data_IF_289811340343
#
_entry.id   IF_289811340343
#
_cell.length_a   1.000
_cell.length_b   1.000
_cell.length_c   1.000
_cell.angle_alpha   90.00
_cell.angle_beta   90.00
_cell.angle_gamma   90.00
#
_symmetry.space_group_name_H-M   'P 1'
#
loop_
_entity.id
_entity.type
_entity.pdbx_description
1 polymer ?
#
# COMPACT_ATOMS: atom_id res chain seq x y z
N UNK A 1 -64.36 -28.91 -10.30
CA UNK A 1 -63.06 -27.92 -10.80
C UNK A 1 -62.16 -27.12 -9.47
N UNK A 2 -61.48 -27.83 -9.38
CA UNK A 2 -60.34 -27.53 -8.15
C UNK A 2 -58.69 -27.04 -8.74
N UNK A 3 -58.56 -26.03 -8.84
CA UNK A 3 -57.48 -25.71 -9.88
C UNK A 3 -56.13 -25.91 -8.91
N UNK A 4 -55.37 -27.05 -8.62
CA UNK A 4 -54.04 -27.15 -7.86
C UNK A 4 -52.75 -26.06 -8.58
N UNK A 5 -52.96 -24.76 -8.26
CA UNK A 5 -51.55 -23.91 -8.62
C UNK A 5 -50.23 -24.71 -8.13
N UNK A 6 -49.16 -25.26 -9.32
CA UNK A 6 -47.56 -25.42 -8.18
C UNK A 6 -47.14 -24.13 -8.36
N UNK A 7 -46.76 -23.73 -7.17
CA UNK A 7 -46.01 -22.56 -7.32
C UNK A 7 -44.51 -22.92 -7.55
N UNK A 8 -43.83 -23.02 -8.43
CA UNK A 8 -42.31 -23.24 -8.71
C UNK A 8 -41.51 -22.23 -7.98
N UNK A 9 -41.12 -22.43 -7.17
CA UNK A 9 -40.38 -21.42 -6.09
C UNK A 9 -38.62 -21.59 -6.47
N UNK A 10 -38.34 -20.34 -7.69
CA UNK A 10 -36.93 -20.35 -8.34
C UNK A 10 -35.74 -20.01 -7.09
N UNK A 11 -35.14 -21.35 -6.91
CA UNK A 11 -33.83 -20.96 -5.86
C UNK A 11 -33.18 -20.26 -6.88
N UNK A 12 -33.15 -19.07 -6.66
CA UNK A 12 -31.81 -17.82 -6.77
C UNK A 12 -30.96 -18.34 -6.15
N UNK A 13 -30.19 -19.50 -6.81
CA UNK A 13 -28.58 -19.71 -5.89
C UNK A 13 -27.57 -19.26 -6.49
N UNK A 14 -27.83 -17.31 -5.65
CA UNK A 14 -26.39 -16.20 -6.50
C UNK A 14 -25.02 -17.09 -5.72
N UNK A 15 -24.59 -17.86 -6.97
CA UNK A 15 -23.06 -18.72 -6.51
C UNK A 15 -22.09 -17.44 -6.30
N UNK A 16 -21.69 -16.37 -5.77
CA UNK A 16 -20.99 -16.18 -5.73
C UNK A 16 -19.58 -16.91 -6.24
N UNK A 17 -19.21 -16.76 -7.72
CA UNK A 17 -17.94 -16.70 -7.85
C UNK A 17 -17.20 -15.81 -7.47
N UNK A 18 -16.54 -16.36 -6.31
CA UNK A 18 -14.96 -15.88 -5.85
C UNK A 18 -13.99 -15.59 -6.94
N UNK A 19 -14.39 -14.49 -7.91
CA UNK A 19 -13.68 -14.44 -9.04
C UNK A 19 -12.48 -13.81 -8.23
N UNK A 20 -11.54 -14.67 -7.56
CA UNK A 20 -9.89 -13.90 -7.25
C UNK A 20 -9.88 -13.18 -8.96
N UNK A 21 -10.06 -12.27 -8.75
CA UNK A 21 -9.41 -11.30 -9.22
C UNK A 21 -7.90 -11.70 -10.06
N UNK A 22 -8.41 -12.02 -11.34
CA UNK A 22 -6.71 -12.22 -11.54
C UNK A 22 -6.03 -10.97 -11.34
N UNK A 23 -6.65 -9.65 -11.34
CA UNK A 23 -5.76 -8.48 -10.85
C UNK A 23 -4.92 -8.57 -9.74
N UNK A 24 -5.02 -9.59 -8.66
CA UNK A 24 -4.67 -9.94 -7.79
C UNK A 24 -3.01 -10.51 -7.82
N UNK A 25 -3.02 -11.60 -9.24
CA UNK A 25 -1.98 -12.12 -9.81
C UNK A 25 -1.36 -11.30 -10.18
N UNK A 26 -1.32 -10.26 -11.00
CA UNK A 26 -0.82 -9.47 -12.23
C UNK A 26 -0.44 -8.20 -11.42
N UNK A 27 -0.77 -8.13 -10.09
CA UNK A 27 0.19 -7.37 -9.24
C UNK A 27 1.16 -8.17 -8.70
N UNK A 28 1.57 -8.86 -8.84
CA UNK A 28 2.99 -10.07 -8.46
C UNK A 28 4.15 -9.90 -9.84
N UNK A 29 3.96 -8.93 -11.08
CA UNK A 29 4.88 -8.48 -11.86
C UNK A 29 6.66 -8.45 -10.85
N UNK A 30 6.60 -7.60 -10.07
CA UNK A 30 7.88 -7.27 -9.19
C UNK A 30 7.81 -8.34 -7.94
N UNK A 31 7.35 -9.25 -7.51
CA UNK A 31 7.98 -10.50 -6.50
C UNK A 31 8.51 -10.73 -6.43
N UNK A 32 9.52 -10.91 -5.59
CA UNK A 32 10.67 -11.70 -4.65
C UNK A 32 10.58 -13.60 -5.39
N UNK A 33 11.37 -13.93 -6.18
CA UNK A 33 11.33 -14.82 -6.69
C UNK A 33 12.31 -15.74 -5.61
N UNK A 34 11.88 -16.67 -4.81
CA UNK A 34 12.52 -17.08 -4.15
C UNK A 34 12.91 -19.02 -4.52
N UNK A 35 13.70 -19.47 -4.46
CA UNK A 35 14.92 -20.85 -4.54
C UNK A 35 14.98 -21.47 -3.32
N UNK A 36 14.66 -22.49 -3.05
CA UNK A 36 14.62 -23.53 -1.85
C UNK A 36 15.96 -24.37 -2.56
N UNK A 37 16.56 -24.52 -1.17
CA UNK A 37 18.12 -25.48 -1.29
C UNK A 37 19.13 -24.80 -2.06
N UNK A 38 19.17 -23.56 -2.06
CA UNK A 38 19.79 -22.74 -3.08
C UNK A 38 20.59 -21.34 -2.03
N UNK A 39 21.55 -21.18 -2.83
CA UNK A 39 22.45 -20.00 -2.42
C UNK A 39 22.85 -19.41 -3.53
N UNK A 40 22.89 -17.95 -3.60
CA UNK A 40 24.11 -17.43 -4.51
C UNK A 40 25.26 -17.62 -3.75
N UNK A 41 26.35 -18.29 -4.36
CA UNK A 41 27.49 -18.11 -4.01
C UNK A 41 28.84 -16.66 -4.27
N UNK A 42 29.53 -16.52 -3.27
CA UNK A 42 30.69 -15.47 -4.00
C UNK A 42 30.44 -14.02 -4.03
N UNK A 43 29.03 -13.89 -4.28
CA UNK A 43 28.08 -12.35 -3.77
C UNK A 43 28.09 -12.20 -2.57
N UNK A 44 27.96 -12.27 -1.50
CA UNK A 44 27.59 -12.33 -0.07
C UNK A 44 28.62 -11.09 0.37
N UNK A 45 28.47 -9.73 -0.03
CA UNK A 45 28.64 -8.41 0.75
C UNK A 45 28.17 -8.41 2.51
N UNK A 46 27.32 -9.07 2.98
CA UNK A 46 26.98 -8.76 4.60
C UNK A 46 26.15 -9.74 5.03
N UNK A 47 27.07 -10.28 6.26
CA UNK A 47 25.99 -11.27 6.57
C UNK A 47 25.65 -11.18 8.35
N UNK A 48 24.23 -10.84 8.28
CA UNK A 48 23.59 -11.09 9.83
C UNK A 48 22.73 -11.76 10.45
N UNK A 49 22.96 -11.97 11.63
CA UNK A 49 21.80 -12.64 12.19
C UNK A 49 20.13 -12.37 11.73
N UNK A 50 19.43 -12.78 11.12
CA UNK A 50 18.24 -12.70 10.86
C UNK A 50 17.16 -13.60 11.60
N UNK A 51 16.29 -13.83 12.49
CA UNK A 51 15.41 -14.44 13.09
C UNK A 51 14.36 -15.36 12.15
N UNK A 52 13.91 -14.30 11.18
CA UNK A 52 12.86 -15.21 10.23
C UNK A 52 13.14 -14.55 9.10
N UNK A 53 12.86 -15.16 7.55
CA UNK A 53 12.74 -14.67 6.65
C UNK A 53 12.52 -13.88 5.98
N UNK A 54 11.33 -12.83 6.47
CA UNK A 54 11.14 -11.46 6.28
C UNK A 54 11.79 -10.62 6.77
N UNK A 55 12.23 -10.52 8.35
CA UNK A 55 13.44 -9.84 8.33
C UNK A 55 14.71 -9.73 7.52
N UNK A 56 15.24 -10.87 6.61
CA UNK A 56 15.98 -10.99 5.97
C UNK A 56 15.94 -10.33 4.68
N UNK A 57 14.40 -10.01 4.12
CA UNK A 57 14.04 -9.35 2.89
C UNK A 57 14.16 -8.11 3.00
N UNK A 58 13.73 -7.43 4.31
CA UNK A 58 13.57 -6.08 4.74
C UNK A 58 15.06 -5.84 4.73
N UNK A 59 15.89 -6.94 5.62
CA UNK A 59 17.33 -6.02 5.43
C UNK A 59 18.18 -5.99 4.38
N UNK A 60 17.74 -7.05 2.97
CA UNK A 60 17.48 -6.19 2.08
C UNK A 60 16.82 -5.31 1.05
N UNK A 61 15.97 -4.56 1.31
CA UNK A 61 15.45 -4.04 0.91
C UNK A 61 16.20 -2.49 1.47
N UNK A 62 16.52 -2.77 2.67
CA UNK A 62 17.00 -1.18 3.12
C UNK A 62 18.38 -1.48 2.81
N UNK A 63 18.63 -2.31 2.19
CA UNK A 63 20.57 -1.91 2.23
C UNK A 63 20.51 -1.72 0.58
N UNK A 64 20.94 -0.58 0.00
CA UNK A 64 21.40 0.21 -1.03
C UNK A 64 22.08 -0.77 -2.45
N UNK A 65 22.92 -1.77 -1.68
CA UNK A 65 24.22 -2.77 -2.71
C UNK A 65 23.27 -3.74 -2.79
N UNK A 66 22.17 -4.21 -1.76
CA UNK A 66 21.01 -5.38 -1.66
C UNK A 66 20.89 -6.26 -2.77
N UNK A 67 20.73 -6.94 -4.14
CA UNK A 67 20.21 -7.14 -5.38
C UNK A 67 19.39 -8.82 -5.21
N UNK A 68 20.09 -9.42 -4.28
CA UNK A 68 19.96 -10.77 -3.86
C UNK A 68 20.03 -11.16 -2.44
N UNK A 69 19.50 -12.17 -1.61
CA UNK A 69 19.71 -12.59 -0.25
C UNK A 69 19.64 -14.10 -0.14
N UNK A 70 20.66 -14.57 0.78
CA UNK A 70 20.06 -16.46 1.19
C UNK A 70 20.02 -16.26 2.16
N UNK A 71 19.13 -16.73 2.78
CA UNK A 71 18.43 -17.27 3.98
C UNK A 71 18.75 -18.36 4.42
N UNK A 72 19.63 -18.99 5.62
CA UNK A 72 19.93 -20.00 6.48
C UNK A 72 19.35 -20.33 7.40
N UNK A 73 18.13 -21.25 6.88
CA UNK A 73 17.13 -21.76 8.47
C UNK A 73 17.37 -22.36 9.17
N UNK A 74 18.46 -22.81 9.62
CA UNK A 74 19.27 -23.42 10.95
C UNK A 74 19.84 -22.56 11.54
N UNK A 75 20.79 -21.60 10.89
CA UNK A 75 21.48 -21.03 11.95
C UNK A 75 21.38 -19.67 12.17
N UNK A 76 19.86 -19.36 10.99
CA UNK A 76 19.00 -18.16 11.42
C UNK A 76 19.94 -16.88 11.11
N UNK A 77 20.61 -17.12 9.96
CA UNK A 77 21.66 -16.03 9.61
C UNK A 77 21.25 -15.26 7.97
N UNK A 78 21.24 -14.34 7.89
CA UNK A 78 20.87 -14.21 6.40
C UNK A 78 22.40 -13.37 5.89
N UNK A 79 22.68 -13.49 4.52
CA UNK A 79 23.38 -13.02 3.44
C UNK A 79 23.00 -12.17 2.91
N UNK A 80 23.44 -10.82 2.20
CA UNK A 80 23.07 -9.90 1.60
C UNK A 80 23.89 -10.18 0.28
N UNK A 81 23.66 -10.11 -0.97
CA UNK A 81 24.27 -10.50 -2.07
C UNK A 81 24.29 -9.11 -3.15
N UNK A 82 25.52 -8.62 -3.68
CA UNK A 82 24.96 -7.33 -4.30
C UNK A 82 24.39 -8.00 -6.29
N UNK A 83 24.83 -9.40 -6.51
CA UNK A 83 24.11 -9.52 -7.60
C UNK A 83 22.76 -10.51 -7.33
N UNK A 84 22.12 -11.30 -8.61
CA UNK A 84 21.05 -11.97 -8.84
C UNK A 84 21.40 -13.28 -9.56
N UNK A 85 20.71 -14.28 -9.59
CA UNK A 85 20.74 -15.66 -10.33
C UNK A 85 20.50 -15.24 -11.79
N UNK A 86 20.11 -14.18 -12.05
CA UNK A 86 20.21 -13.62 -13.59
C UNK A 86 21.50 -12.94 -13.68
N UNK A 87 22.14 -12.36 -13.00
CA UNK A 87 23.31 -11.98 -13.50
C UNK A 87 24.40 -13.06 -13.67
N UNK A 88 24.50 -13.76 -12.75
CA UNK A 88 25.49 -14.81 -12.27
C UNK A 88 24.69 -15.66 -12.03
N UNK A 89 24.38 -16.87 -13.09
CA UNK A 89 23.73 -18.03 -13.29
C UNK A 89 24.51 -19.35 -12.43
N UNK A 90 26.03 -19.14 -13.03
CA UNK A 90 26.75 -20.38 -12.79
C UNK A 90 27.24 -20.21 -10.86
N UNK A 91 27.26 -19.45 -10.24
CA UNK A 91 27.11 -18.84 -8.69
C UNK A 91 25.90 -19.91 -7.73
N UNK A 92 24.65 -20.30 -8.86
CA UNK A 92 24.37 -20.56 -7.58
C UNK A 92 24.44 -22.28 -7.68
N UNK A 93 24.25 -22.29 -6.30
CA UNK A 93 24.88 -23.75 -5.27
C UNK A 93 24.24 -24.34 -4.73
N UNK A 94 24.16 -25.45 -4.43
CA UNK A 94 23.27 -26.35 -3.60
C UNK A 94 23.83 -26.39 -2.49
N UNK A 95 22.80 -25.91 -1.48
CA UNK A 95 23.06 -25.60 -0.11
C UNK A 95 21.63 -26.40 0.89
N UNK A 96 21.83 -27.34 1.02
CA UNK A 96 20.52 -27.36 2.15
C UNK A 96 20.22 -26.71 3.54
N UNK A 97 18.79 -26.48 3.19
CA UNK A 97 18.23 -25.77 4.65
C UNK A 97 18.64 -24.31 4.20
N UNK A 98 19.00 -23.72 2.70
CA UNK A 98 18.96 -22.27 2.64
C UNK A 98 18.03 -21.72 1.75
N UNK A 99 17.82 -20.66 1.60
CA UNK A 99 16.88 -20.47 0.72
C UNK A 99 17.46 -19.10 0.07
N UNK A 100 17.51 -19.23 -1.25
CA UNK A 100 18.06 -17.76 -2.00
C UNK A 100 16.31 -16.74 -2.43
N UNK A 101 16.78 -15.85 -2.47
CA UNK A 101 15.53 -14.34 -2.97
C UNK A 101 16.13 -13.83 -3.80
N UNK A 102 15.35 -13.11 -4.89
CA UNK A 102 16.13 -12.14 -6.06
C UNK A 102 15.08 -10.79 -4.96
N UNK A 103 15.57 -9.71 -4.71
CA UNK A 103 14.98 -8.34 -4.27
C UNK A 103 14.67 -7.61 -5.64
N UNK A 104 13.21 -7.97 -5.91
CA UNK A 104 12.85 -7.12 -6.92
C UNK A 104 12.61 -5.72 -6.53
N UNK A 105 11.88 -5.65 -5.51
CA UNK A 105 11.45 -4.74 -4.97
C UNK A 105 12.34 -3.91 -3.68
N UNK A 106 13.37 -2.55 -4.32
CA UNK A 106 14.08 -1.57 -3.94
C UNK A 106 13.44 -0.67 -3.30
N UNK A 107 12.38 -0.42 -2.39
CA UNK A 107 12.01 1.10 -1.87
C UNK A 107 12.89 1.50 -1.27
N UNK A 108 13.77 2.24 -2.23
CA UNK A 108 14.72 3.13 -1.20
C UNK A 108 14.24 4.17 -1.19
N UNK A 109 14.24 5.01 0.45
CA UNK A 109 13.96 6.51 0.40
C UNK A 109 15.03 7.27 -0.85
N UNK A 110 15.02 8.24 -1.66
CA UNK A 110 16.05 8.94 -2.24
C UNK A 110 16.44 10.13 -1.39
N UNK A 111 17.96 9.67 -0.99
CA UNK A 111 19.12 10.65 0.18
C UNK A 111 19.67 11.38 -1.32
N UNK A 112 19.56 12.76 -0.90
CA UNK A 112 20.61 14.17 -1.71
C UNK A 112 21.91 13.69 -2.57
N UNK A 113 22.62 12.19 -2.45
CA UNK A 113 23.86 12.55 -2.90
C UNK A 113 23.44 11.49 -4.55
N UNK A 114 22.58 11.32 -4.71
CA UNK A 114 21.93 11.32 -6.23
C UNK A 114 21.63 12.41 -6.63
N UNK A 115 22.65 13.55 -7.67
CA UNK A 115 22.15 14.23 -8.46
C UNK A 115 20.94 14.38 -9.76
N UNK A 116 20.39 13.02 -9.60
CA UNK A 116 19.05 12.91 -10.38
C UNK A 116 18.05 12.54 -9.61
N UNK A 117 18.47 12.60 -8.66
CA UNK A 117 16.96 12.35 -7.49
C UNK A 117 17.35 13.12 -5.76
N UNK A 118 17.23 14.48 -6.19
CA UNK A 118 17.19 15.76 -5.37
C UNK A 118 15.41 16.10 -4.05
N UNK A 119 14.71 15.32 -4.68
CA UNK A 119 13.19 15.77 -3.81
C UNK A 119 12.62 14.85 -2.75
N UNK A 120 12.87 15.68 -1.52
CA UNK A 120 12.47 14.77 -0.44
C UNK A 120 10.85 13.76 -0.31
N UNK A 121 10.34 14.30 -1.46
CA UNK A 121 9.11 13.70 -2.09
C UNK A 121 9.17 12.17 -3.19
N UNK A 122 10.71 12.22 -3.34
CA UNK A 122 10.11 10.79 -4.72
C UNK A 122 10.25 9.62 -3.42
N UNK A 123 10.36 8.37 -4.65
CA UNK A 123 10.60 7.08 -4.22
C UNK A 123 11.10 6.56 -5.21
N UNK A 124 12.48 6.04 -5.14
CA UNK A 124 13.44 5.38 -5.86
C UNK A 124 13.38 4.00 -6.97
N UNK A 125 12.60 3.78 -7.90
CA UNK A 125 12.77 2.61 -8.16
C UNK A 125 14.08 2.01 -9.17
N UNK A 126 14.58 1.69 -8.40
CA UNK A 126 16.09 0.77 -9.14
C UNK A 126 15.57 -0.45 -10.16
N UNK A 127 15.55 0.21 -11.62
CA UNK A 127 15.21 -0.63 -12.46
C UNK A 127 16.56 -1.06 -13.45
N UNK A 128 17.03 -1.98 -14.02
CA UNK A 128 18.00 -2.47 -14.75
C UNK A 128 17.98 -1.66 -15.84
N UNK A 129 19.44 -0.81 -15.83
CA UNK A 129 19.53 0.08 -16.38
C UNK A 129 19.58 1.69 -16.33
N UNK A 130 19.48 1.91 -15.10
CA UNK A 130 18.98 3.73 -14.54
C UNK A 130 18.28 3.60 -12.76
N UNK A 131 18.33 4.47 -11.98
CA UNK A 131 17.85 4.84 -11.24
C UNK A 131 16.39 5.96 -12.02
N UNK A 132 15.67 5.27 -11.98
CA UNK A 132 14.77 6.04 -12.37
C UNK A 132 13.64 6.39 -11.06
N UNK A 133 13.90 7.94 -10.60
CA UNK A 133 12.94 8.63 -9.47
C UNK A 133 11.82 9.03 -9.82
N UNK A 134 11.13 8.35 -9.67
CA UNK A 134 9.67 8.42 -9.42
C UNK A 134 9.09 9.69 -8.21
N UNK A 135 8.50 10.58 -9.02
CA UNK A 135 7.85 11.68 -7.98
C UNK A 135 6.87 11.11 -7.00
N UNK A 136 6.70 10.84 -6.05
CA UNK A 136 5.40 10.27 -4.84
C UNK A 136 5.11 11.49 -4.37
N UNK A 137 4.34 12.61 -5.44
CA UNK A 137 3.59 13.77 -5.12
C UNK A 137 3.13 13.53 -5.75
N UNK A 138 2.13 13.06 -6.99
CA UNK A 138 1.44 12.69 -7.52
C UNK A 138 0.24 12.45 -6.98
N UNK A 139 -1.11 12.92 -7.05
CA UNK A 139 -2.40 12.71 -6.60
C UNK A 139 -2.49 11.43 -7.07
N UNK A 140 -3.01 10.73 -5.89
CA UNK A 140 -3.38 9.51 -5.81
C UNK A 140 -4.51 8.83 -6.68
N UNK A 141 -5.56 9.91 -6.68
CA UNK A 141 -6.76 9.61 -7.60
C UNK A 141 -7.72 10.04 -6.87
N UNK A 142 -8.04 10.35 -6.06
CA UNK A 142 -9.42 10.80 -5.22
C UNK A 142 -9.89 11.45 -6.12
N UNK A 143 -9.11 13.31 -6.52
CA UNK A 143 -9.72 13.62 -7.42
C UNK A 143 -10.74 13.70 -8.55
N UNK A 144 -9.30 12.68 -9.62
CA UNK A 144 -9.88 12.49 -10.68
C UNK A 144 -10.42 10.99 -11.01
N UNK A 145 -11.16 10.71 -10.08
CA UNK A 145 -11.91 9.47 -10.22
C UNK A 145 -11.23 8.01 -10.42
N UNK A 146 -9.80 8.09 -10.36
CA UNK A 146 -9.51 6.49 -10.04
C UNK A 146 -9.57 5.76 -9.17
N UNK A 147 -9.65 6.33 -7.91
CA UNK A 147 -9.91 5.71 -6.50
C UNK A 147 -11.85 5.60 -6.94
N UNK A 148 -12.20 4.40 -7.16
CA UNK A 148 -13.45 4.48 -7.51
C UNK A 148 -14.28 4.47 -6.25
N UNK A 149 -16.04 5.14 -6.32
CA UNK A 149 -16.97 5.75 -5.16
C UNK A 149 -17.16 4.48 -4.29
N UNK A 150 -17.06 3.29 -4.94
CA UNK A 150 -17.17 2.42 -3.40
C UNK A 150 -15.80 2.18 -2.64
N UNK A 151 -14.58 2.30 -2.76
CA UNK A 151 -13.34 2.38 -1.87
C UNK A 151 -13.58 4.12 -1.30
N UNK A 152 -14.86 4.44 -0.93
CA UNK A 152 -14.93 5.56 0.10
C UNK A 152 -15.92 5.42 0.32
N UNK A 153 -15.41 5.25 2.09
CA UNK A 153 -16.53 5.10 3.18
C UNK A 153 -16.71 5.80 4.31
N UNK A 154 -17.68 6.53 5.06
CA UNK A 154 -17.36 6.77 6.40
C UNK A 154 -18.70 6.50 7.30
N UNK A 155 -18.39 7.02 8.21
CA UNK A 155 -19.18 6.59 9.48
C UNK A 155 -20.75 7.16 9.48
N UNK A 156 -20.92 8.05 8.56
CA UNK A 156 -22.30 8.70 8.13
C UNK A 156 -22.55 9.62 6.99
N UNK A 157 -23.75 9.70 7.23
CA UNK A 157 -23.68 11.24 5.91
C UNK A 157 -25.15 11.55 6.22
N UNK A 158 -24.65 12.94 6.31
CA UNK A 158 -26.08 13.97 6.41
C UNK A 158 -27.54 13.69 5.23
N UNK A 159 -26.98 13.72 3.82
CA UNK A 159 -28.02 13.38 3.19
C UNK A 159 -26.85 12.72 1.98
N UNK A 160 -27.92 12.13 0.85
CA UNK A 160 -27.51 12.22 -0.65
C UNK A 160 -26.66 13.21 -1.12
N UNK A 161 -27.21 14.14 -1.11
CA UNK A 161 -26.27 15.39 -1.78
C UNK A 161 -24.72 15.37 -0.91
N UNK A 162 -25.07 15.16 -0.30
CA UNK A 162 -23.10 14.91 1.00
C UNK A 162 -22.83 13.85 1.23
N UNK A 163 -23.04 12.76 0.31
CA UNK A 163 -22.50 11.41 0.73
C UNK A 163 -21.14 10.96 0.62
N UNK A 164 -20.42 10.14 0.90
CA UNK A 164 -18.80 10.12 0.83
C UNK A 164 -18.22 10.07 -0.02
N UNK A 165 -18.96 9.70 -1.45
CA UNK A 165 -18.10 10.05 -2.50
C UNK A 165 -18.36 11.27 -2.86
N UNK A 166 -18.91 12.66 -2.10
CA UNK A 166 -18.05 13.68 -2.75
C UNK A 166 -17.69 14.41 -1.97
N UNK A 167 -16.52 13.91 -1.13
CA UNK A 167 -15.47 14.39 -0.55
C UNK A 167 -14.12 14.55 -1.69
N UNK A 168 -14.43 14.39 -2.89
CA UNK A 168 -13.09 14.34 -4.08
C UNK A 168 -13.03 15.96 -4.34
N UNK A 169 -11.58 16.53 -3.85
CA UNK A 169 -11.27 17.64 -4.06
C UNK A 169 -11.71 18.18 -5.61
N UNK A 170 -11.95 19.62 -5.52
CA UNK A 170 -12.73 20.11 -6.55
C UNK A 170 -14.10 19.65 -6.48
N UNK A 171 -14.55 18.85 -6.09
CA UNK A 171 -16.02 18.23 -6.19
C UNK A 171 -17.21 19.80 -5.76
N UNK A 172 -18.39 19.70 -7.07
CA UNK A 172 -19.23 20.96 -6.70
C UNK A 172 -20.01 20.49 -5.28
N UNK A 173 -19.79 19.67 -4.34
CA UNK A 173 -20.45 19.01 -3.15
C UNK A 173 -19.40 18.77 -2.18
N UNK A 174 -19.80 18.17 -1.00
CA UNK A 174 -18.55 17.53 0.39
C UNK A 174 -19.64 16.76 0.79
N UNK A 175 -18.26 15.53 1.28
CA UNK A 175 -19.22 14.93 2.41
C UNK A 175 -19.38 15.55 3.83
N UNK A 176 -20.39 15.64 4.42
CA UNK A 176 -20.72 15.86 5.73
C UNK A 176 -21.42 14.66 6.43
N UNK A 177 -20.98 14.63 7.67
CA UNK A 177 -21.79 13.79 8.74
C UNK A 177 -23.15 14.15 9.22
N UNK A 178 -23.49 12.82 9.30
CA UNK A 178 -25.33 12.69 10.18
C UNK A 178 -25.23 14.00 11.52
N UNK A 179 -26.32 14.21 11.81
CA UNK A 179 -26.47 15.38 12.80
C UNK A 179 -26.67 14.74 13.68
N UNK A 180 -25.27 14.27 14.21
CA UNK A 180 -25.48 13.30 15.47
C UNK A 180 -23.56 14.00 16.16
N UNK A 181 -23.92 14.48 17.46
CA UNK A 181 -22.66 15.19 18.09
C UNK A 181 -22.08 13.94 18.78
N UNK A 182 -22.05 12.80 18.64
CA UNK A 182 -21.43 11.88 19.44
C UNK A 182 -20.97 10.89 17.87
N UNK A 183 -19.52 10.61 18.86
CA UNK A 183 -19.45 9.55 18.36
C UNK A 183 -17.53 10.06 17.92
N UNK A 184 -16.48 9.15 17.13
CA UNK A 184 -15.46 9.50 16.07
C UNK A 184 -15.99 9.49 15.07
N UNK A 185 -16.08 10.59 14.40
CA UNK A 185 -16.65 10.52 13.09
C UNK A 185 -15.19 10.55 12.05
N UNK A 186 -15.57 9.72 11.00
CA UNK A 186 -14.51 8.89 10.06
C UNK A 186 -14.99 9.36 8.67
N UNK A 187 -14.30 9.50 7.91
CA UNK A 187 -13.84 9.28 6.27
C UNK A 187 -12.84 8.39 6.29
N UNK A 188 -12.93 7.26 5.24
CA UNK A 188 -11.81 6.14 5.16
C UNK A 188 -12.12 5.91 3.17
N UNK A 189 -11.11 6.06 2.91
CA UNK A 189 -10.62 5.60 1.57
C UNK A 189 -9.52 4.31 1.30
N UNK A 190 -10.29 3.61 0.66
CA UNK A 190 -9.71 2.29 0.53
C UNK A 190 -8.64 2.76 -0.93
N UNK A 191 -7.45 2.17 -1.08
CA UNK A 191 -6.51 2.20 -1.33
C UNK A 191 -6.34 1.46 -2.77
N UNK A 192 -6.69 0.53 -2.24
CA UNK A 192 -6.90 -1.30 -2.54
C UNK A 192 -5.42 -2.32 -3.20
N UNK A 193 -4.48 -1.29 -2.45
CA UNK A 193 -2.89 -1.87 -2.37
C UNK A 193 -2.45 -0.93 -1.49
N UNK A 194 -1.16 -1.79 -1.15
CA UNK A 194 -0.03 -1.13 0.23
C UNK A 194 0.59 0.15 -0.53
N UNK A 195 0.47 1.38 -0.05
CA UNK A 195 0.97 2.71 -0.42
C UNK A 195 1.77 3.36 0.28
N UNK A 196 2.75 3.98 -0.22
CA UNK A 196 3.67 5.58 0.68
C UNK A 196 2.50 6.64 1.01
N UNK A 197 1.73 6.92 2.07
CA UNK A 197 1.22 8.61 1.87
C UNK A 197 1.72 9.78 2.26
N UNK A 198 2.24 11.05 1.57
CA UNK A 198 3.04 11.16 1.87
C UNK A 198 2.44 12.93 2.50
N UNK A 199 1.14 13.18 1.78
CA UNK A 199 0.30 14.70 1.81
C UNK A 199 -1.16 14.02 1.86
N UNK A 200 -1.84 14.87 2.74
CA UNK A 200 -3.31 14.74 2.75
C UNK A 200 -3.89 16.01 2.55
N UNK A 201 -4.15 16.54 1.16
CA UNK A 201 -4.94 17.86 0.98
C UNK A 201 -6.19 17.78 1.32
N UNK A 202 -6.52 18.30 2.02
CA UNK A 202 -8.33 18.86 2.37
C UNK A 202 -8.74 20.02 2.18
N UNK A 203 -10.02 19.86 2.25
CA UNK A 203 -10.76 21.14 1.67
C UNK A 203 -12.39 21.17 1.84
N UNK A 204 -12.70 22.37 2.50
CA UNK A 204 -14.09 22.29 2.89
C UNK A 204 -15.61 22.44 1.72
N UNK A 205 -16.59 22.48 2.32
CA UNK A 205 -17.98 22.95 1.45
C UNK A 205 -17.77 24.33 1.19
N UNK A 206 -17.82 24.28 0.16
CA UNK A 206 -17.19 25.69 -0.85
C UNK A 206 -18.62 26.76 -1.06
N UNK A 207 -19.52 25.97 -0.99
CA UNK A 207 -21.08 26.70 -1.09
C UNK A 207 -21.34 27.79 -0.24
N UNK A 208 -21.15 29.35 -0.70
CA UNK A 208 -21.47 30.51 0.12
C UNK A 208 -22.39 30.35 1.65
N UNK A 209 -23.68 30.01 0.83
CA UNK A 209 -25.37 29.58 2.02
C UNK A 209 -24.67 28.64 3.05
N UNK A 210 -23.66 27.75 3.27
CA UNK A 210 -23.76 26.52 3.59
C UNK A 210 -21.66 26.32 3.94
N UNK A 211 -21.10 27.60 4.28
CA UNK A 211 -19.57 27.02 4.08
C UNK A 211 -19.34 26.56 5.43
N UNK A 212 -18.86 24.88 5.06
CA UNK A 212 -18.55 24.41 6.36
C UNK A 212 -16.93 23.61 6.05
N UNK A 213 -15.96 23.36 7.51
CA UNK A 213 -15.06 22.74 6.91
C UNK A 213 -14.14 22.06 8.73
N UNK A 214 -13.58 20.96 8.13
CA UNK A 214 -12.67 20.51 9.45
C UNK A 214 -11.79 21.35 9.95
N UNK A 215 -11.80 22.11 11.13
CA UNK A 215 -10.15 22.61 11.18
C UNK A 215 -9.11 21.66 12.01
N UNK A 216 -9.21 20.63 12.56
CA UNK A 216 -8.38 19.70 12.55
C UNK A 216 -9.19 18.02 12.82
N UNK A 217 -7.88 17.15 12.51
CA UNK A 217 -7.96 15.68 12.24
C UNK A 217 -6.57 14.72 12.48
N UNK A 218 -7.30 14.19 12.87
CA UNK A 218 -6.02 12.75 13.08
C UNK A 218 -6.45 12.06 11.86
N UNK A 219 -4.82 11.02 11.11
CA UNK A 219 -5.00 10.32 10.65
C UNK A 219 -4.90 8.65 11.20
N UNK A 220 -5.29 7.70 10.32
CA UNK A 220 -4.94 6.57 10.84
C UNK A 220 -5.02 5.81 9.65
N UNK A 221 -4.02 4.65 9.78
CA UNK A 221 -4.11 3.65 8.42
C UNK A 221 -4.02 2.23 9.36
N UNK A 222 -4.80 1.24 8.56
CA UNK A 222 -3.94 -0.23 8.19
C UNK A 222 -4.06 -0.49 7.12
N UNK A 223 -3.79 -2.05 6.67
CA UNK A 223 -3.25 -3.10 6.09
C UNK A 223 -4.84 -3.92 6.08
N UNK A 224 -5.10 -4.58 5.20
CA UNK A 224 -6.10 -5.72 4.80
C UNK A 224 -6.07 -5.96 6.10
N UNK A 225 -7.51 -6.97 6.65
CA UNK A 225 -7.51 -7.44 7.94
C UNK A 225 -6.74 -6.65 9.18
N UNK A 226 -6.34 -5.99 9.21
CA UNK A 226 -5.44 -5.65 10.04
C UNK A 226 -5.79 -4.48 11.11
N UNK A 227 -5.24 -3.89 12.35
CA UNK A 227 -5.44 -3.10 13.38
C UNK A 227 -5.65 -1.62 12.86
N UNK A 228 -6.07 -0.93 13.32
CA UNK A 228 -5.79 0.41 13.11
C UNK A 228 -4.71 1.07 13.38
N UNK A 229 -3.68 1.76 13.30
CA UNK A 229 -2.75 2.21 13.74
C UNK A 229 -2.69 4.11 13.43
N UNK A 230 -2.79 5.15 14.45
CA UNK A 230 -2.90 6.24 14.79
C UNK A 230 -1.53 6.71 14.09
N UNK A 231 -1.76 7.67 13.07
CA UNK A 231 -0.31 8.46 12.76
C UNK A 231 0.10 9.03 13.90
N UNK A 232 1.55 9.25 14.38
CA UNK A 232 2.03 9.74 15.31
C UNK A 232 3.76 10.42 14.38
N UNK A 233 4.16 11.70 15.14
CA UNK A 233 5.15 12.56 14.69
C UNK A 233 5.78 12.85 16.26
N UNK A 234 6.73 12.50 16.32
CA UNK A 234 7.92 12.91 17.90
C UNK A 234 7.30 11.75 18.71
N UNK A 235 6.82 10.73 18.16
CA UNK A 235 5.98 9.76 19.82
C UNK A 235 5.12 10.19 20.01
N UNK A 236 4.02 10.86 19.59
CA UNK A 236 2.90 11.82 19.69
C UNK A 236 2.10 11.52 18.71
N UNK A 237 0.89 11.49 19.10
CA UNK A 237 -0.34 11.56 17.98
C UNK A 237 -0.82 12.85 17.42
N UNK A 238 -0.01 12.88 15.78
CA UNK A 238 -0.15 14.04 15.14
C UNK A 238 -2.05 14.44 14.92
N UNK A 239 -2.27 16.05 15.27
CA UNK A 239 -3.15 16.47 15.19
C UNK A 239 -3.21 17.27 14.02
N UNK A 240 -3.32 17.51 12.88
CA UNK A 240 -3.17 18.25 12.20
C UNK A 240 -4.23 19.43 11.90
N UNK A 241 -4.04 20.38 11.59
CA UNK A 241 -4.62 21.25 11.20
C UNK A 241 -4.59 22.05 9.82
N UNK A 242 -5.87 22.45 9.59
CA UNK A 242 -6.36 22.92 7.94
C UNK A 242 -5.99 24.20 7.94
N UNK A 243 -4.88 24.34 7.25
CA UNK A 243 -4.47 26.04 6.66
C UNK A 243 -5.71 25.99 5.72
N UNK A 244 -6.95 27.17 5.92
CA UNK A 244 -7.71 27.73 4.59
C UNK A 244 -6.84 28.96 3.87
N UNK A 245 -6.76 28.66 3.12
CA UNK A 245 -6.53 29.65 1.64
C UNK A 245 -7.57 29.94 1.24
#
# INVERSE_FOLDING_TARGET
MSRTECIIATLFVIIWRVQVTLASVTQCKDATYSISNRILANHAFLTKPSPNIEDCVIMCIEHRLCESSNYYRKTKVCELNDKTVISNPEDMVDFEWAIYMTNNVRILPCYDFDFECGRQADICHLKKGGNMCKECGGALGLENGKIPDAAITASSSFNFALAPNRVRLNSPSAWSIANSPRGPHWLQVDLGRIMAIKKVATQGRRIDSHRQWVKSYKVSSREDGGNWAVYMENNAVKVSTTVLY
#
